data_IF_712289182465
#
_entry.id   IF_712289182465
#
_cell.length_a   1.000
_cell.length_b   1.000
_cell.length_c   1.000
_cell.angle_alpha   90.00
_cell.angle_beta   90.00
_cell.angle_gamma   90.00
#
_symmetry.space_group_name_H-M   'P 1'
#
loop_
_entity.id
_entity.type
_entity.pdbx_description
1 polymer ?
#
# COMPACT_ATOMS: atom_id res chain seq x y z
N UNK A 1 -9.72 -6.31 -32.51
CA UNK A 1 -10.56 -6.19 -31.35
C UNK A 1 -11.80 -5.81 -31.60
N UNK A 2 -12.53 -7.52 -31.58
CA UNK A 2 -14.24 -6.94 -31.95
C UNK A 2 -14.65 -5.74 -30.99
N UNK A 3 -15.73 -4.82 -31.24
CA UNK A 3 -16.28 -3.95 -30.38
C UNK A 3 -17.63 -4.80 -30.03
N UNK A 4 -17.11 -5.13 -28.93
CA UNK A 4 -18.50 -5.66 -27.82
C UNK A 4 -19.57 -4.61 -28.09
N UNK A 5 -19.90 -5.03 -28.64
CA UNK A 5 -21.66 -3.88 -29.27
C UNK A 5 -22.72 -4.74 -27.96
N UNK A 6 -23.38 -3.67 -27.06
CA UNK A 6 -24.70 -3.63 -25.99
C UNK A 6 -25.73 -4.30 -27.13
N UNK A 7 -26.58 -4.91 -26.36
CA UNK A 7 -27.93 -5.57 -26.78
C UNK A 7 -28.62 -4.59 -27.25
N UNK A 8 -29.43 -4.62 -27.87
CA UNK A 8 -30.72 -3.52 -28.09
C UNK A 8 -31.44 -3.27 -26.46
N UNK A 9 -31.94 -3.69 -25.75
CA UNK A 9 -32.26 -4.05 -24.75
C UNK A 9 -31.18 -2.94 -23.47
N UNK A 10 -29.87 -3.03 -23.44
CA UNK A 10 -29.22 -2.33 -22.96
C UNK A 10 -28.99 -1.29 -23.64
N UNK A 11 -29.05 -1.06 -24.60
CA UNK A 11 -29.01 0.31 -25.10
C UNK A 11 -30.32 1.17 -25.26
N UNK A 12 -31.20 0.49 -25.02
CA UNK A 12 -32.51 1.02 -24.49
C UNK A 12 -32.62 1.52 -23.12
N UNK A 13 -32.22 0.74 -22.32
CA UNK A 13 -31.72 1.05 -20.69
C UNK A 13 -30.97 2.33 -20.67
N UNK A 14 -29.93 2.30 -21.48
CA UNK A 14 -28.68 3.03 -21.41
C UNK A 14 -29.30 4.21 -21.64
N UNK A 15 -30.43 4.75 -22.75
CA UNK A 15 -30.43 5.63 -23.54
C UNK A 15 -31.61 6.08 -22.15
N UNK A 16 -32.76 5.69 -21.96
CA UNK A 16 -34.13 5.97 -21.05
C UNK A 16 -33.55 6.54 -19.58
N UNK A 17 -32.50 5.92 -18.86
CA UNK A 17 -31.72 6.45 -17.69
C UNK A 17 -30.26 7.69 -17.95
N UNK A 18 -30.11 7.96 -18.86
CA UNK A 18 -29.88 9.01 -19.92
C UNK A 18 -30.69 10.35 -19.99
N UNK A 19 -31.93 10.08 -20.23
CA UNK A 19 -32.79 11.18 -20.73
C UNK A 19 -33.72 10.97 -18.99
N UNK A 20 -33.48 10.29 -18.63
CA UNK A 20 -34.38 10.70 -17.03
C UNK A 20 -33.74 11.56 -15.99
N UNK A 21 -32.50 11.14 -16.24
CA UNK A 21 -31.36 12.34 -15.60
C UNK A 21 -31.15 13.58 -16.07
N UNK A 22 -31.06 13.58 -17.59
CA UNK A 22 -31.34 15.09 -18.03
C UNK A 22 -32.44 15.94 -17.95
N UNK A 23 -33.37 15.20 -18.04
CA UNK A 23 -34.84 15.62 -17.81
C UNK A 23 -34.79 16.24 -16.37
N UNK A 24 -34.37 15.30 -15.40
CA UNK A 24 -34.26 15.93 -13.69
C UNK A 24 -33.72 16.95 -13.91
N UNK A 25 -32.61 17.13 -14.38
CA UNK A 25 -31.33 18.19 -13.93
C UNK A 25 -32.03 19.92 -15.03
N UNK A 26 -33.09 19.52 -15.77
CA UNK A 26 -33.61 20.49 -16.69
C UNK A 26 -34.66 21.26 -15.96
N UNK A 27 -35.40 20.28 -15.78
CA UNK A 27 -37.37 20.31 -14.86
C UNK A 27 -37.64 19.37 -14.06
N UNK A 28 -36.87 19.61 -13.71
CA UNK A 28 -37.20 18.25 -12.02
C UNK A 28 -38.79 17.67 -12.14
N UNK A 29 -39.41 18.74 -11.73
CA UNK A 29 -40.92 18.75 -11.68
C UNK A 29 -41.98 18.16 -12.85
N UNK A 30 -41.59 18.29 -13.77
CA UNK A 30 -42.27 17.75 -14.53
C UNK A 30 -41.46 16.72 -15.22
N UNK A 31 -40.16 16.49 -14.89
CA UNK A 31 -39.26 15.24 -15.36
C UNK A 31 -39.54 13.48 -15.87
N UNK A 32 -40.77 13.55 -14.89
CA UNK A 32 -40.95 12.08 -14.39
C UNK A 32 -42.20 11.87 -15.35
N UNK A 33 -43.38 12.63 -16.04
CA UNK A 33 -44.17 12.93 -16.55
C UNK A 33 -43.82 12.98 -18.40
N UNK A 34 -42.52 13.82 -18.88
CA UNK A 34 -41.86 13.91 -20.23
C UNK A 34 -41.54 12.50 -20.16
N UNK A 35 -41.15 11.62 -19.34
CA UNK A 35 -40.37 10.34 -19.53
C UNK A 35 -41.77 9.26 -19.82
N UNK A 36 -42.69 9.68 -18.84
CA UNK A 36 -43.85 8.63 -19.02
C UNK A 36 -44.39 8.46 -21.20
N UNK A 37 -44.42 10.13 -20.79
CA UNK A 37 -44.91 10.40 -22.57
C UNK A 37 -43.99 9.67 -23.46
N UNK A 38 -43.03 9.43 -23.12
CA UNK A 38 -41.91 8.46 -24.44
C UNK A 38 -41.85 7.87 -24.21
N UNK A 39 -41.91 6.75 -23.09
CA UNK A 39 -41.52 5.43 -22.42
C UNK A 39 -43.08 4.92 -22.02
N UNK A 40 -44.17 4.84 -22.70
CA UNK A 40 -45.63 4.10 -21.88
C UNK A 40 -45.17 3.21 -21.17
N UNK A 41 -45.94 2.71 -20.17
CA UNK A 41 -45.78 2.09 -18.68
C UNK A 41 -44.48 2.23 -18.08
N UNK A 42 -43.54 3.04 -17.91
CA UNK A 42 -42.79 4.11 -17.29
C UNK A 42 -42.91 3.98 -15.72
N UNK A 43 -42.62 2.90 -14.83
CA UNK A 43 -43.19 3.17 -13.32
C UNK A 43 -42.40 4.12 -12.95
N UNK A 44 -43.07 5.07 -11.56
CA UNK A 44 -42.56 5.88 -11.29
C UNK A 44 -41.17 5.43 -10.27
N UNK A 45 -41.18 4.34 -9.63
CA UNK A 45 -40.17 3.27 -9.12
C UNK A 45 -39.02 3.59 -9.81
N UNK A 46 -39.46 3.02 -11.07
CA UNK A 46 -38.07 2.66 -12.25
C UNK A 46 -37.05 4.28 -12.52
N UNK A 47 -38.17 5.28 -12.59
CA UNK A 47 -38.05 7.23 -12.34
C UNK A 47 -36.95 7.37 -11.72
N UNK A 48 -37.31 6.68 -10.01
CA UNK A 48 -36.24 7.19 -8.88
C UNK A 48 -34.99 6.22 -8.92
N UNK A 49 -35.04 5.43 -9.07
CA UNK A 49 -33.93 4.20 -9.15
C UNK A 49 -33.33 4.68 -10.76
N UNK A 50 -33.40 5.03 -11.60
CA UNK A 50 -32.63 5.49 -12.79
C UNK A 50 -31.97 6.87 -12.16
N UNK A 51 -32.34 8.04 -11.64
CA UNK A 51 -32.02 8.88 -10.95
C UNK A 51 -30.89 8.52 -9.38
N UNK A 52 -30.66 7.49 -9.31
CA UNK A 52 -29.93 6.76 -8.02
C UNK A 52 -28.59 7.08 -7.94
N UNK A 53 -27.50 7.58 -7.73
CA UNK A 53 -26.16 7.85 -7.75
C UNK A 53 -25.35 6.46 -7.03
N UNK A 54 -25.37 5.95 -8.23
CA UNK A 54 -24.41 4.45 -8.14
C UNK A 54 -23.12 4.90 -7.69
N UNK A 55 -22.48 5.00 -6.81
CA UNK A 55 -20.68 4.92 -6.48
C UNK A 55 -20.44 3.89 -6.59
N UNK A 56 -18.92 3.90 -7.52
CA UNK A 56 -18.47 2.66 -7.90
C UNK A 56 -17.52 2.43 -6.46
N UNK A 57 -17.26 0.81 -5.96
CA UNK A 57 -16.67 0.64 -4.57
C UNK A 57 -15.76 1.06 -4.58
N UNK A 58 -15.14 1.48 -3.26
CA UNK A 58 -13.68 2.20 -3.57
C UNK A 58 -12.62 0.73 -3.75
N UNK A 59 -11.90 1.05 -4.86
CA UNK A 59 -10.71 0.11 -4.90
C UNK A 59 -10.07 0.08 -3.74
N UNK A 60 -9.70 -1.67 -3.85
CA UNK A 60 -9.45 -2.27 -2.73
C UNK A 60 -7.90 -1.85 -2.22
N UNK A 61 -7.06 -1.27 -1.46
CA UNK A 61 -5.93 -1.12 -1.01
C UNK A 61 -4.69 -1.64 -1.78
N UNK A 62 -3.86 -1.49 -2.46
CA UNK A 62 -2.60 -2.24 -2.92
C UNK A 62 -2.05 -2.86 -1.72
N UNK A 63 -1.53 -3.79 -1.53
CA UNK A 63 -0.23 -3.68 -0.44
C UNK A 63 0.67 -2.67 -1.13
N UNK A 64 1.18 -2.12 0.16
CA UNK A 64 2.26 -1.11 0.63
C UNK A 64 3.76 -1.64 -0.14
N UNK A 65 4.37 -0.87 -1.32
CA UNK A 65 5.25 -1.20 -1.28
C UNK A 65 6.34 -1.44 -0.23
N UNK A 66 6.10 -0.91 0.62
CA UNK A 66 7.12 -0.65 2.07
C UNK A 66 7.14 -2.73 2.60
N UNK A 67 6.84 -3.15 1.86
CA UNK A 67 6.83 -4.49 2.49
C UNK A 67 8.03 -5.40 2.02
N UNK A 68 8.29 -4.73 0.81
CA UNK A 68 9.94 -5.47 0.56
C UNK A 68 11.20 -4.84 0.92
N UNK A 69 10.86 -3.91 2.08
CA UNK A 69 12.31 -3.57 3.22
C UNK A 69 12.42 -4.03 4.03
N UNK A 70 13.41 -4.34 4.34
CA UNK A 70 13.56 -5.46 6.15
C UNK A 70 13.68 -4.38 7.12
N UNK A 71 13.34 -3.29 6.92
CA UNK A 71 12.98 -2.57 8.12
C UNK A 71 11.42 -1.99 8.59
N UNK A 72 10.88 -2.81 7.49
CA UNK A 72 9.45 -2.77 7.40
C UNK A 72 8.66 -3.63 8.55
N UNK A 73 9.00 -5.00 8.80
CA UNK A 73 8.04 -5.50 10.04
C UNK A 73 8.54 -4.74 11.27
N UNK A 74 9.97 -4.73 11.53
CA UNK A 74 10.49 -4.48 12.94
C UNK A 74 9.18 -2.45 13.26
N UNK A 75 9.25 -1.56 11.88
CA UNK A 75 8.06 -0.55 11.86
C UNK A 75 6.66 -1.31 12.52
N UNK A 76 6.28 -2.38 11.79
CA UNK A 76 4.84 -2.92 12.09
C UNK A 76 5.29 -3.23 13.89
N UNK A 77 6.10 -3.70 14.17
CA UNK A 77 6.45 -4.80 15.63
C UNK A 77 6.01 -3.43 16.63
N UNK A 78 6.97 -2.25 16.38
CA UNK A 78 7.07 -1.31 17.08
C UNK A 78 5.41 -0.54 17.26
N UNK A 79 4.78 -0.12 15.61
CA UNK A 79 3.67 0.29 15.92
C UNK A 79 2.13 -0.42 16.63
N UNK A 80 2.44 -1.92 16.68
CA UNK A 80 1.69 -2.47 16.93
C UNK A 80 2.17 -2.90 19.10
N UNK A 81 3.36 -2.76 19.23
CA UNK A 81 3.66 -2.44 20.53
C UNK A 81 3.29 -1.08 21.33
N UNK A 82 3.09 -0.04 20.49
CA UNK A 82 2.59 1.68 20.36
C UNK A 82 1.24 1.33 20.91
N UNK A 83 0.34 0.81 20.58
CA UNK A 83 -1.25 0.41 20.19
C UNK A 83 -1.73 -0.14 21.32
N UNK A 84 -0.57 -1.13 21.87
CA UNK A 84 -0.91 -2.36 23.15
C UNK A 84 -0.47 -0.49 24.48
N UNK A 85 0.55 0.17 24.58
CA UNK A 85 1.12 0.13 25.73
C UNK A 85 0.86 1.87 25.76
N UNK A 86 0.63 2.50 24.54
CA UNK A 86 0.57 4.20 24.58
C UNK A 86 1.82 4.74 24.82
N UNK A 87 3.27 4.26 25.09
CA UNK A 87 4.59 4.69 24.77
C UNK A 87 4.88 5.06 23.73
N UNK A 88 4.70 6.85 23.67
CA UNK A 88 5.51 7.28 22.18
C UNK A 88 6.88 7.11 21.86
N UNK A 89 7.90 6.57 22.84
CA UNK A 89 8.98 6.12 22.39
C UNK A 89 8.78 5.14 21.29
N UNK A 90 7.56 4.44 21.61
CA UNK A 90 7.99 3.27 20.24
C UNK A 90 7.51 3.84 18.59
N UNK A 91 6.32 5.12 18.95
CA UNK A 91 6.38 5.51 17.81
C UNK A 91 7.33 6.40 17.08
N UNK A 92 8.36 7.20 17.79
CA UNK A 92 9.20 7.98 17.54
C UNK A 92 10.46 6.75 16.85
N UNK A 93 10.65 6.14 17.84
CA UNK A 93 11.63 4.64 16.87
C UNK A 93 10.83 4.30 15.64
N UNK A 94 9.76 3.83 15.49
CA UNK A 94 9.09 3.81 13.91
C UNK A 94 9.19 4.87 13.23
N UNK A 95 8.88 5.99 13.43
CA UNK A 95 9.17 7.23 12.28
C UNK A 95 10.54 7.34 11.90
N UNK A 96 11.79 7.25 13.14
CA UNK A 96 12.99 7.43 12.37
C UNK A 96 13.59 5.80 11.45
N UNK A 97 12.57 4.65 11.43
CA UNK A 97 12.92 3.52 10.71
C UNK A 97 12.46 3.73 9.11
N UNK A 98 10.95 4.49 9.24
CA UNK A 98 10.41 4.82 8.48
C UNK A 98 10.86 5.40 7.42
N UNK A 99 11.76 6.60 7.96
CA UNK A 99 12.46 7.87 7.59
C UNK A 99 13.61 7.07 6.57
N UNK A 100 14.24 6.41 7.24
CA UNK A 100 15.22 5.53 6.06
C UNK A 100 14.96 4.36 5.93
N UNK A 101 13.79 3.85 5.56
CA UNK A 101 13.54 2.31 5.21
C UNK A 101 13.84 2.01 3.96
N UNK A 102 14.45 2.74 3.18
CA UNK A 102 15.13 2.47 1.85
C UNK A 102 16.26 2.78 1.73
N UNK A 103 17.17 3.47 2.90
CA UNK A 103 18.62 3.66 2.87
C UNK A 103 19.44 2.47 3.14
N UNK A 104 20.27 1.91 2.41
CA UNK A 104 21.30 0.95 3.03
C UNK A 104 21.62 1.19 4.73
N UNK A 105 22.46 0.27 5.34
CA UNK A 105 22.40 -0.03 6.66
C UNK A 105 24.24 0.25 6.57
N UNK A 106 24.53 1.02 7.22
CA UNK A 106 25.96 1.30 7.61
C UNK A 106 26.15 0.77 8.75
N UNK A 107 27.18 -0.21 9.10
CA UNK A 107 27.58 -0.63 10.14
C UNK A 107 28.98 -0.34 10.19
N UNK A 108 29.43 0.22 11.47
CA UNK A 108 30.78 0.44 11.87
C UNK A 108 31.55 -0.49 12.71
N UNK A 109 32.84 -0.74 12.66
CA UNK A 109 32.99 -1.71 13.45
C UNK A 109 34.34 -0.90 14.08
N UNK A 110 34.65 -0.77 15.09
CA UNK A 110 36.13 -0.23 15.39
C UNK A 110 36.71 -1.16 16.25
N UNK A 111 38.16 -1.25 15.63
CA UNK A 111 39.08 -2.43 16.46
C UNK A 111 40.16 -1.48 16.78
N UNK A 112 40.55 -1.56 18.16
CA UNK A 112 41.70 -0.76 18.98
C UNK A 112 41.20 0.98 17.88
N UNK A 113 42.39 1.51 17.58
CA UNK A 113 42.64 2.62 16.72
C UNK A 113 41.72 2.35 15.06
N UNK A 114 41.75 1.62 14.60
CA UNK A 114 41.02 1.23 13.24
C UNK A 114 39.41 1.18 13.18
N UNK A 115 38.72 1.68 12.44
CA UNK A 115 37.21 1.63 11.84
C UNK A 115 37.21 0.85 10.62
N UNK A 116 36.21 -0.05 10.85
CA UNK A 116 35.73 -0.49 9.46
C UNK A 116 34.37 -0.15 9.32
N UNK A 117 33.90 0.22 7.41
CA UNK A 117 32.66 0.60 7.78
C UNK A 117 32.19 -0.83 6.89
N UNK A 118 31.12 -1.24 6.94
CA UNK A 118 30.49 -2.09 6.11
C UNK A 118 29.05 -1.31 5.74
N UNK A 119 28.59 -2.00 3.89
CA UNK A 119 27.24 -1.56 3.67
C UNK A 119 26.56 -2.61 3.35
N UNK A 120 25.43 -2.51 3.42
CA UNK A 120 24.38 -4.04 3.11
C UNK A 120 23.21 -3.08 2.63
N UNK A 121 22.61 -3.82 1.87
CA UNK A 121 20.98 -3.70 1.46
C UNK A 121 19.65 -3.35 2.28
N UNK A 122 19.16 -2.39 2.17
CA UNK A 122 17.73 -1.58 2.55
C UNK A 122 16.67 -3.43 2.54
N UNK A 123 16.67 -4.46 1.79
CA UNK A 123 15.87 -5.47 1.72
C UNK A 123 16.47 -6.41 2.13
N UNK A 124 17.92 -6.22 3.25
CA UNK A 124 17.39 -7.23 4.60
C UNK A 124 17.00 -6.93 5.58
N UNK A 125 16.44 -7.96 6.27
CA UNK A 125 15.68 -7.82 7.16
C UNK A 125 17.04 -6.96 8.87
N UNK A 126 16.10 -6.08 9.22
CA UNK A 126 16.95 -5.37 10.34
C UNK A 126 17.54 -6.17 11.18
N UNK A 127 16.88 -7.77 11.87
CA UNK A 127 17.11 -8.36 12.82
C UNK A 127 18.13 -8.88 12.30
N UNK A 128 18.48 -9.43 11.41
CA UNK A 128 19.90 -10.23 10.73
C UNK A 128 20.83 -9.05 11.20
N UNK A 129 20.91 -7.84 10.89
CA UNK A 129 21.64 -6.82 10.84
C UNK A 129 22.13 -6.91 12.57
N UNK A 130 21.18 -6.56 12.93
CA UNK A 130 21.19 -6.77 14.52
C UNK A 130 21.95 -7.46 14.92
N UNK A 131 22.22 -8.90 14.82
CA UNK A 131 22.51 -10.40 15.11
C UNK A 131 23.97 -10.18 14.10
N UNK A 132 24.00 -9.04 12.92
CA UNK A 132 25.52 -9.20 12.74
C UNK A 132 26.23 -8.38 12.97
N UNK A 133 25.70 -7.08 13.91
CA UNK A 133 26.42 -6.58 15.15
C UNK A 133 26.75 -6.90 16.42
N UNK A 134 25.76 -7.52 17.15
CA UNK A 134 26.69 -8.59 17.97
C UNK A 134 27.56 -9.43 17.71
N UNK A 135 27.16 -10.19 16.42
CA UNK A 135 29.33 -11.08 15.95
C UNK A 135 30.22 -10.26 16.11
N UNK A 136 30.07 -8.80 15.37
CA UNK A 136 31.43 -8.16 15.29
C UNK A 136 31.82 -7.87 16.64
N UNK A 137 30.73 -7.64 17.63
CA UNK A 137 31.41 -7.63 19.20
C UNK A 137 32.14 -8.40 20.11
N UNK A 138 31.97 -9.60 19.41
CA UNK A 138 33.05 -10.78 19.80
C UNK A 138 34.03 -11.04 19.05
N UNK A 139 34.24 -10.14 17.70
CA UNK A 139 35.55 -10.60 17.00
C UNK A 139 36.77 -9.26 18.01
N UNK A 140 37.97 -10.10 17.78
CA UNK A 140 39.17 -9.34 18.24
C UNK A 140 39.82 -9.24 17.61
N UNK A 141 40.19 -10.04 16.31
CA UNK A 141 40.88 -9.93 14.73
C UNK A 141 40.34 -9.37 13.72
N UNK A 142 40.74 -8.32 12.96
CA UNK A 142 40.32 -7.98 11.21
C UNK A 142 40.23 -9.64 10.69
N UNK A 143 40.61 -10.68 10.73
CA UNK A 143 40.09 -11.44 9.88
C UNK A 143 39.09 -12.41 10.68
N UNK A 144 38.41 -12.25 11.79
CA UNK A 144 37.36 -12.42 12.63
C UNK A 144 36.25 -11.74 11.82
N UNK A 145 36.41 -10.54 11.99
CA UNK A 145 35.67 -9.68 10.92
C UNK A 145 35.21 -10.04 9.91
N UNK A 146 36.02 -9.96 8.88
CA UNK A 146 36.06 -10.66 7.47
C UNK A 146 35.43 -11.96 7.52
N UNK A 147 35.88 -13.44 8.17
CA UNK A 147 35.33 -14.28 8.06
C UNK A 147 33.83 -14.17 8.39
N UNK A 148 33.18 -13.30 9.54
CA UNK A 148 31.70 -13.63 10.12
C UNK A 148 31.13 -12.37 8.99
N UNK A 149 32.21 -11.34 8.23
CA UNK A 149 31.19 -10.74 7.13
C UNK A 149 30.77 -11.55 5.77
N UNK A 150 31.85 -12.54 5.33
CA UNK A 150 32.11 -13.20 4.49
C UNK A 150 30.46 -14.26 4.47
N UNK A 151 30.74 -14.87 5.84
CA UNK A 151 29.68 -15.84 6.24
C UNK A 151 28.18 -15.27 5.90
N UNK A 152 28.18 -13.72 6.91
CA UNK A 152 26.89 -13.41 6.33
C UNK A 152 26.17 -12.97 5.38
N UNK A 153 27.13 -12.69 4.77
CA UNK A 153 27.09 -11.98 2.42
C UNK A 153 26.64 -13.50 2.00
N UNK A 154 27.19 -14.64 2.15
CA UNK A 154 27.06 -15.68 1.55
C UNK A 154 25.95 -16.54 2.45
N UNK A 155 25.19 -15.90 3.22
CA UNK A 155 23.52 -16.57 3.83
C UNK A 155 22.80 -15.54 3.63
N UNK A 156 22.69 -14.60 2.91
CA UNK A 156 21.59 -13.74 2.29
C UNK A 156 21.20 -14.38 0.81
N UNK A 157 19.97 -14.21 1.39
CA UNK A 157 19.14 -14.93 -0.65
C UNK A 157 19.57 -14.18 -1.30
N UNK A 158 19.75 -14.00 -2.10
CA UNK A 158 19.33 -13.23 -2.99
C UNK A 158 18.32 -13.30 -4.16
N UNK A 159 17.50 -12.31 -3.86
CA UNK A 159 16.07 -11.77 -4.41
C UNK A 159 16.09 -11.34 -5.70
#
# INVERSE_FOLDING_TARGET
>A
MERKTFSPERLMHIRRLRKARRLYKKIPLFAYYQMLQEYPGYALSEFWEDLRIRRKPKPKSKKSNAIKYGRYWRIQKLLKAYGDTGDINLMVQAKKLQERIAKPYQVFVKLGRECYEFSFSCYIPLEKIEMLTKQFRACKTVEEIDTVNKQFIASIPIY
#
